data_IF_208219646185
#
_entry.id   IF_208219646185
#
_cell.length_a   1.000
_cell.length_b   1.000
_cell.length_c   1.000
_cell.angle_alpha   90.00
_cell.angle_beta   90.00
_cell.angle_gamma   90.00
#
_symmetry.space_group_name_H-M   'P 1'
#
loop_
_entity.id
_entity.type
_entity.pdbx_description
1 polymer ?
#
# COMPACT_ATOMS: atom_id res chain seq x y z
N UNK A 1 -5.71 4.91 4.20
CA UNK A 1 -5.70 4.46 3.38
C UNK A 1 -6.74 3.76 3.83
N UNK A 2 -7.35 3.34 2.59
CA UNK A 2 -8.98 3.29 2.09
C UNK A 2 -8.56 1.66 1.29
N UNK A 3 -9.77 0.64 0.93
CA UNK A 3 -9.22 -0.34 -0.50
C UNK A 3 -9.82 0.71 -1.29
N UNK A 4 -8.54 -0.42 -2.43
CA UNK A 4 -9.00 0.55 -3.56
C UNK A 4 -8.40 1.79 -3.77
N UNK A 5 -7.51 1.92 -2.75
CA UNK A 5 -6.29 3.41 -3.12
C UNK A 5 -5.19 2.56 -4.04
N UNK A 6 -4.55 3.61 -4.42
CA UNK A 6 -3.07 3.46 -5.33
C UNK A 6 -2.04 4.32 -4.10
N UNK A 7 -1.72 3.11 -3.67
CA UNK A 7 -0.25 3.35 -3.13
C UNK A 7 0.80 2.93 -3.34
N UNK A 8 1.76 4.12 -3.02
CA UNK A 8 3.37 3.65 -2.95
C UNK A 8 3.38 3.30 -1.74
N UNK A 9 4.75 1.86 -1.86
CA UNK A 9 5.26 1.55 -0.77
C UNK A 9 6.50 1.40 0.07
N UNK A 10 7.34 2.01 0.53
CA UNK A 10 8.40 1.66 0.18
C UNK A 10 8.96 1.53 1.67
N UNK A 11 9.63 0.23 1.98
CA UNK A 11 9.98 -0.29 3.22
C UNK A 11 11.94 -0.55 3.06
N UNK A 12 12.32 -0.61 3.81
CA UNK A 12 13.89 -0.76 4.10
C UNK A 12 14.65 -2.09 3.09
N UNK A 13 13.88 -3.25 3.67
CA UNK A 13 13.99 -4.37 2.72
C UNK A 13 13.82 -4.38 1.77
N UNK A 14 13.35 -4.04 0.84
CA UNK A 14 12.43 -4.25 -0.60
C UNK A 14 12.57 -2.78 -1.22
N UNK A 15 12.86 -3.27 -2.59
CA UNK A 15 12.75 -1.86 -3.40
C UNK A 15 11.25 -1.17 -3.88
N UNK A 16 10.63 0.06 -3.40
CA UNK A 16 9.92 0.63 -3.50
C UNK A 16 9.09 -0.02 -4.96
N UNK A 17 7.68 -0.28 -4.72
CA UNK A 17 6.46 -0.34 -5.61
C UNK A 17 5.38 0.10 -5.52
N UNK A 18 4.59 0.51 -6.29
CA UNK A 18 3.26 0.85 -6.17
C UNK A 18 2.46 -0.29 -6.40
N UNK A 19 1.34 -0.27 -5.57
CA UNK A 19 0.00 -1.30 -5.34
C UNK A 19 -0.96 -0.60 -5.56
N UNK A 20 -2.19 -1.87 -4.98
CA UNK A 20 -3.08 -1.26 -4.55
C UNK A 20 -3.57 -1.66 -3.22
N UNK A 21 -4.28 -1.00 -2.50
CA UNK A 21 -4.80 -1.45 -1.26
C UNK A 21 -5.99 -2.34 -1.32
N UNK A 22 -5.71 -3.89 -0.80
CA UNK A 22 -6.70 -4.83 -0.79
C UNK A 22 -7.28 -5.14 0.63
N UNK A 23 -6.46 -4.63 1.73
CA UNK A 23 -7.30 -4.81 3.04
C UNK A 23 -6.75 -3.68 3.98
N UNK A 24 -7.59 -3.41 4.59
CA UNK A 24 -7.63 -2.30 5.57
C UNK A 24 -7.67 -2.92 7.03
N UNK A 25 -7.25 -2.26 8.11
CA UNK A 25 -7.19 -3.04 9.44
C UNK A 25 -7.49 -1.36 10.46
N UNK A 26 -7.82 -2.12 11.45
CA UNK A 26 -8.36 -1.07 12.57
C UNK A 26 -6.90 0.41 12.81
N UNK A 27 -5.65 -0.28 12.67
CA UNK A 27 -4.63 0.80 13.35
C UNK A 27 -3.77 1.16 12.01
N UNK A 28 -4.61 1.77 11.22
CA UNK A 28 -4.06 2.43 10.11
C UNK A 28 -2.94 2.14 9.14
N UNK A 29 -3.24 0.50 9.10
CA UNK A 29 -2.49 -0.20 8.37
C UNK A 29 -3.08 -0.59 7.11
N UNK A 30 -2.99 -1.00 6.27
CA UNK A 30 -3.19 -1.68 5.01
C UNK A 30 -2.26 -2.89 4.44
N UNK A 31 -2.97 -3.78 3.38
CA UNK A 31 -2.50 -5.14 2.95
C UNK A 31 -2.62 -4.47 1.10
N UNK A 32 -1.20 -4.19 1.03
CA UNK A 32 -0.77 -3.43 -0.30
C UNK A 32 -0.51 -4.56 -1.31
N UNK A 33 -1.36 -5.04 -2.57
CA UNK A 33 -0.86 -6.02 -3.72
C UNK A 33 -0.25 -5.00 -4.41
N UNK A 34 0.75 -5.20 -5.28
CA UNK A 34 1.67 -4.48 -6.35
C UNK A 34 0.81 -4.62 -7.58
N UNK A 35 1.01 -4.22 -8.47
CA UNK A 35 0.37 -3.72 -9.76
C UNK A 35 0.20 -5.38 -10.23
N UNK A 36 1.53 -5.93 -10.52
CA UNK A 36 1.98 -7.43 -10.87
C UNK A 36 1.44 -8.27 -10.46
N UNK A 37 0.84 -8.21 -9.00
CA UNK A 37 0.16 -9.58 -8.16
C UNK A 37 1.36 -10.22 -7.61
N UNK A 38 2.93 -9.33 -7.65
CA UNK A 38 4.07 -10.31 -7.07
C UNK A 38 4.24 -10.02 -6.24
N UNK A 39 3.83 -8.86 -5.32
CA UNK A 39 4.43 -8.19 -4.03
C UNK A 39 3.38 -8.05 -3.33
N UNK A 40 3.31 -8.30 -1.82
CA UNK A 40 2.60 -8.13 -0.84
C UNK A 40 2.39 -7.98 0.56
N UNK A 41 2.16 -7.05 1.14
CA UNK A 41 2.93 -6.37 2.26
C UNK A 41 2.31 -5.75 3.25
N UNK A 42 1.84 -5.66 4.49
CA UNK A 42 1.44 -5.52 4.91
C UNK A 42 2.28 -3.81 5.21
N UNK A 43 1.58 -2.47 5.22
CA UNK A 43 1.90 -1.10 5.33
C UNK A 43 1.49 -0.52 6.09
N UNK A 44 2.24 0.58 7.44
CA UNK A 44 1.69 1.29 7.71
C UNK A 44 1.81 3.15 7.30
N UNK A 45 1.25 4.24 7.45
CA UNK A 45 1.25 5.27 6.98
C UNK A 45 2.60 6.11 6.94
N UNK A 46 3.70 5.05 7.46
CA UNK A 46 4.91 5.81 7.56
C UNK A 46 5.35 4.99 5.72
N UNK A 47 4.96 4.03 5.78
CA UNK A 47 5.86 3.32 4.73
C UNK A 47 5.15 3.04 3.34
N UNK A 48 3.51 3.68 3.68
CA UNK A 48 2.62 3.65 2.36
C UNK A 48 2.23 4.78 2.23
N UNK A 49 2.22 5.22 0.92
CA UNK A 49 1.45 6.89 0.95
C UNK A 49 0.26 6.45 -0.27
N UNK A 50 -0.68 7.21 0.18
CA UNK A 50 -1.25 7.52 -0.93
C UNK A 50 -1.25 8.18 -1.72
N UNK A 51 -1.39 7.66 -3.45
CA UNK A 51 -0.95 7.98 -4.60
C UNK A 51 -2.47 9.02 -5.17
N UNK A 52 -2.98 8.37 -4.97
CA UNK A 52 -4.38 8.73 -6.24
C UNK A 52 -5.38 8.22 -4.98
N UNK A 53 -5.37 9.53 -4.46
CA UNK A 53 -6.59 9.43 -3.18
C UNK A 53 -7.98 10.46 -4.20
N UNK A 54 -7.69 11.19 -4.63
CA UNK A 54 -8.82 11.96 -4.67
C UNK A 54 -9.55 11.96 -6.01
N UNK A 55 -9.90 10.57 -6.37
CA UNK A 55 -11.30 9.84 -7.13
C UNK A 55 -12.19 9.66 -6.36
#
# INVERSE_FOLDING_TARGET
>A
MKIGDLVRVKLPSIKPYIGIAIRVNTRDGALVRSIDGRLEYWVNSWSGKVINASR
#
